data_IF_424472057430
#
_entry.id   IF_424472057430
#
_cell.length_a   1.000
_cell.length_b   1.000
_cell.length_c   1.000
_cell.angle_alpha   90.00
_cell.angle_beta   90.00
_cell.angle_gamma   90.00
#
_symmetry.space_group_name_H-M   'P 1'
#
loop_
_entity.id
_entity.type
_entity.pdbx_description
1 polymer ?
#
# COMPACT_ATOMS: atom_id res chain seq x y z
N UNK A 1 10.79 -15.90 -15.09
CA UNK A 1 11.62 -15.72 -13.97
C UNK A 1 10.70 -15.03 -12.96
N UNK A 2 10.91 -15.17 -11.90
CA UNK A 2 10.38 -14.79 -10.47
C UNK A 2 11.30 -13.49 -9.91
N UNK A 3 11.04 -12.47 -9.71
CA UNK A 3 12.02 -11.44 -9.31
C UNK A 3 12.37 -12.20 -7.68
N UNK A 4 13.89 -11.86 -7.83
CA UNK A 4 14.71 -12.30 -6.42
C UNK A 4 15.00 -10.58 -6.30
N UNK A 5 13.94 -10.26 -5.04
CA UNK A 5 14.70 -9.19 -4.57
C UNK A 5 14.55 -8.73 -3.32
N UNK A 6 16.01 -9.07 -2.44
CA UNK A 6 16.08 -8.60 -1.44
C UNK A 6 16.13 -7.75 -0.60
N UNK A 7 15.25 -7.32 0.05
CA UNK A 7 14.52 -6.25 1.24
C UNK A 7 13.68 -7.59 2.37
N UNK A 8 13.05 -7.57 3.30
CA UNK A 8 12.21 -8.28 3.67
C UNK A 8 10.89 -7.82 3.29
N UNK A 9 10.29 -8.91 3.00
CA UNK A 9 9.22 -8.70 1.55
C UNK A 9 8.22 -8.31 2.41
N UNK A 10 8.03 -7.29 2.29
CA UNK A 10 6.93 -5.93 3.03
C UNK A 10 5.96 -6.53 2.92
N UNK A 11 5.37 -6.53 4.47
CA UNK A 11 4.42 -7.64 4.43
C UNK A 11 2.90 -7.33 4.05
N UNK A 12 2.24 -8.10 2.86
CA UNK A 12 1.40 -7.42 1.98
C UNK A 12 -0.19 -7.52 3.06
N UNK A 13 -0.03 -8.02 4.12
CA UNK A 13 -0.89 -7.82 5.18
C UNK A 13 -1.01 -6.47 6.18
N UNK A 14 0.59 -6.49 6.46
CA UNK A 14 1.39 -5.38 6.97
C UNK A 14 0.49 -3.71 6.31
N UNK A 15 1.08 -4.02 4.80
CA UNK A 15 0.68 -2.33 3.72
C UNK A 15 -1.01 -2.43 3.83
N UNK A 16 -1.84 -3.68 3.73
CA UNK A 16 -2.82 -3.46 3.95
C UNK A 16 -3.39 -2.49 5.73
N UNK A 17 -2.66 -3.41 6.27
CA UNK A 17 -3.06 -2.63 7.73
C UNK A 17 -4.03 -3.84 8.27
N UNK A 18 -3.99 -4.94 8.05
CA UNK A 18 -4.93 -6.17 7.99
C UNK A 18 -4.18 -7.68 9.35
N UNK A 19 -4.78 -8.18 9.68
CA UNK A 19 -4.10 -9.25 10.22
C UNK A 19 -3.84 -10.59 8.91
N UNK A 20 -3.34 -12.02 9.25
CA UNK A 20 -3.16 -12.81 8.25
C UNK A 20 -4.03 -13.54 8.23
N UNK A 21 -5.39 -13.92 9.55
CA UNK A 21 -6.23 -14.55 9.14
C UNK A 21 -7.85 -13.31 8.82
N UNK A 22 -7.43 -12.15 8.22
CA UNK A 22 -8.10 -11.30 7.50
C UNK A 22 -9.06 -11.49 6.66
N UNK A 23 -10.18 -12.13 6.44
CA UNK A 23 -11.27 -12.52 5.06
C UNK A 23 -10.56 -11.84 4.05
N UNK A 24 -11.47 -12.08 3.09
CA UNK A 24 -11.46 -11.30 1.35
C UNK A 24 -11.88 -9.93 1.49
N UNK A 25 -13.02 -10.04 2.24
CA UNK A 25 -14.22 -8.87 2.34
C UNK A 25 -13.14 -7.85 3.28
N UNK A 26 -12.32 -8.29 4.21
CA UNK A 26 -11.58 -7.43 5.34
C UNK A 26 -10.68 -6.57 4.45
N UNK A 27 -9.75 -7.61 3.48
CA UNK A 27 -8.64 -7.10 2.59
C UNK A 27 -9.33 -6.71 1.52
N UNK A 28 -10.75 -6.20 0.69
CA UNK A 28 -10.89 -5.46 -0.31
C UNK A 28 -11.44 -4.24 0.62
N UNK A 29 -12.40 -4.27 1.73
CA UNK A 29 -12.42 -3.23 2.48
C UNK A 29 -11.05 -2.01 2.57
N UNK A 30 -10.24 -3.05 3.35
CA UNK A 30 -8.71 -2.08 3.31
C UNK A 30 -8.25 -1.48 2.28
N UNK A 31 -8.14 -2.43 1.45
CA UNK A 31 -8.17 -2.10 0.07
C UNK A 31 -8.69 -0.50 -0.28
N UNK A 32 -9.76 -0.52 -0.42
CA UNK A 32 -10.89 1.04 -0.65
C UNK A 32 -10.44 1.95 -0.05
N UNK A 33 -10.07 2.09 1.52
CA UNK A 33 -10.01 2.62 2.47
C UNK A 33 -8.51 3.54 1.91
N UNK A 34 -7.48 2.54 1.45
CA UNK A 34 -6.16 2.70 1.68
C UNK A 34 -5.82 3.62 0.05
N UNK A 35 -6.81 2.83 -0.97
CA UNK A 35 -7.02 3.63 -2.44
C UNK A 35 -7.21 4.76 -2.34
N UNK A 36 -8.97 5.31 -1.83
CA UNK A 36 -9.48 6.32 -1.37
C UNK A 36 -8.63 7.79 -0.81
N UNK A 37 -7.52 6.89 0.13
CA UNK A 37 -6.52 7.77 1.07
C UNK A 37 -5.44 8.37 -0.02
N UNK A 38 -4.92 7.67 -0.57
CA UNK A 38 -3.67 7.78 -1.66
C UNK A 38 -3.82 7.91 -3.00
N UNK A 39 -4.77 7.82 -3.12
CA UNK A 39 -4.89 8.37 -5.01
C UNK A 39 -4.61 9.04 -4.94
N UNK A 40 -3.54 9.63 -5.94
CA UNK A 40 -3.28 10.52 -6.79
C UNK A 40 -4.26 11.53 -7.22
N UNK A 41 -5.54 11.42 -8.04
CA UNK A 41 -6.40 11.96 -8.31
C UNK A 41 -7.42 12.65 -6.99
N UNK A 42 -7.46 12.07 -6.07
CA UNK A 42 -8.24 12.38 -5.55
C UNK A 42 -7.48 13.83 -4.38
N UNK A 43 -5.85 13.13 -4.21
CA UNK A 43 -4.87 14.08 -3.96
C UNK A 43 -5.39 15.39 -4.77
N UNK A 44 -5.18 15.34 -5.42
CA UNK A 44 -5.14 16.21 -6.50
C UNK A 44 -6.63 17.23 -6.39
N UNK A 45 -7.84 15.99 -6.22
CA UNK A 45 -9.39 17.03 -6.46
C UNK A 45 -9.72 17.70 -4.74
N UNK A 46 -9.16 17.05 -3.88
CA UNK A 46 -8.92 17.79 -2.73
C UNK A 46 -8.37 18.97 -2.95
N UNK A 47 -7.12 18.77 -3.25
CA UNK A 47 -6.35 20.20 -4.33
C UNK A 47 -7.34 21.28 -4.92
N UNK A 48 -8.08 20.49 -5.75
CA UNK A 48 -9.12 21.77 -6.29
C UNK A 48 -9.96 22.06 -5.77
N UNK A 49 -10.93 21.29 -4.59
CA UNK A 49 -12.34 21.46 -4.00
C UNK A 49 -11.86 22.76 -3.18
N UNK A 50 -10.67 22.63 -2.25
CA UNK A 50 -11.04 23.89 -1.79
C UNK A 50 -10.11 24.91 -2.52
N UNK A 51 -10.20 25.21 -3.73
CA UNK A 51 -10.27 26.67 -4.42
C UNK A 51 -10.85 27.37 -4.62
N UNK A 52 -12.15 27.55 -4.40
CA UNK A 52 -13.00 29.04 -3.94
C UNK A 52 -12.65 30.32 -3.58
N UNK A 53 -11.38 30.14 -2.99
CA UNK A 53 -10.78 31.73 -2.60
C UNK A 53 -9.51 31.68 -3.43
N UNK A 54 -9.77 33.11 -4.53
CA UNK A 54 -8.65 33.39 -4.92
C UNK A 54 -7.03 33.21 -6.10
N UNK A 55 -6.91 33.33 -6.91
CA UNK A 55 -5.70 33.03 -7.77
C UNK A 55 -4.60 33.15 -7.51
N UNK A 56 -4.58 34.21 -6.57
CA UNK A 56 -3.51 34.14 -5.53
C UNK A 56 -2.97 33.39 -4.41
N UNK A 57 -4.37 32.58 -3.43
CA UNK A 57 -4.19 32.18 -2.74
C UNK A 57 -4.24 30.47 -3.07
N UNK A 58 -4.18 30.50 -4.24
CA UNK A 58 -4.72 28.78 -4.84
C UNK A 58 -2.67 28.85 -5.42
N UNK A 59 -1.97 29.94 -5.88
CA UNK A 59 -0.42 29.71 -5.85
C UNK A 59 0.10 29.73 -4.42
N UNK A 60 0.13 30.02 -3.21
CA UNK A 60 0.47 30.15 -2.25
C UNK A 60 -0.31 28.71 -1.27
N UNK A 61 -1.47 27.94 -1.21
CA UNK A 61 -1.95 26.44 -1.17
C UNK A 61 -1.25 25.32 -1.99
N UNK A 62 -0.64 25.79 -2.97
CA UNK A 62 0.32 24.58 -4.03
C UNK A 62 1.42 25.02 -3.47
N UNK A 63 1.95 25.97 -2.78
CA UNK A 63 3.09 26.18 -2.16
C UNK A 63 3.48 25.44 -0.83
N UNK A 64 2.32 24.92 0.17
CA UNK A 64 2.18 24.38 0.93
C UNK A 64 2.72 22.68 1.12
N UNK A 65 4.35 22.68 1.57
CA UNK A 65 5.02 21.38 1.83
C UNK A 65 4.30 20.45 2.44
N UNK A 66 3.60 20.42 3.14
CA UNK A 66 2.28 19.41 3.42
C UNK A 66 1.31 18.62 2.54
N UNK A 67 1.07 19.46 1.41
CA UNK A 67 0.50 19.11 0.20
C UNK A 67 0.97 18.24 -0.68
N UNK A 68 2.35 18.92 -0.76
CA UNK A 68 3.42 18.18 -1.79
C UNK A 68 3.98 17.00 -1.12
N UNK A 69 4.07 16.86 0.10
CA UNK A 69 4.85 15.37 0.66
C UNK A 69 3.34 14.51 1.11
N UNK A 70 2.07 14.94 1.18
CA UNK A 70 1.02 13.91 1.15
C UNK A 70 0.80 13.71 -0.34
N UNK A 71 1.30 14.39 -1.80
CA UNK A 71 0.72 13.91 -2.47
C UNK A 71 2.08 12.62 -3.58
N UNK A 72 3.31 13.63 -3.09
CA UNK A 72 4.50 12.22 -3.29
C UNK A 72 4.41 10.99 -2.32
N UNK A 73 3.78 11.19 -0.78
CA UNK A 73 3.63 9.88 -0.44
C UNK A 73 2.39 9.07 -0.99
N UNK A 74 1.76 9.81 -1.90
CA UNK A 74 0.86 9.32 -2.64
C UNK A 74 1.10 8.33 -3.50
N UNK A 75 1.85 8.69 -4.48
CA UNK A 75 2.74 8.50 -5.60
C UNK A 75 3.30 6.89 -5.54
N UNK A 76 3.96 6.78 -3.76
CA UNK A 76 4.85 5.82 -3.75
C UNK A 76 3.42 4.69 -2.80
N UNK A 77 2.90 4.98 -1.95
CA UNK A 77 1.89 4.16 -0.93
C UNK A 77 1.12 3.80 -1.66
N UNK A 78 1.02 4.33 -2.80
CA UNK A 78 -0.31 3.80 -3.81
C UNK A 78 -0.09 2.59 -4.41
N UNK A 79 1.14 2.19 -5.26
CA UNK A 79 1.61 1.17 -6.03
C UNK A 79 1.41 -0.72 -4.88
N UNK A 80 2.45 0.12 -3.67
CA UNK A 80 2.52 -0.93 -2.67
C UNK A 80 1.20 -1.25 -2.43
N UNK A 81 0.11 -0.89 -1.78
CA UNK A 81 -1.49 -0.96 -1.84
C UNK A 81 -1.90 -2.10 -2.79
N UNK A 82 -1.90 -1.29 -3.73
CA UNK A 82 -2.46 -2.36 -5.28
C UNK A 82 -1.31 -3.38 -5.03
N UNK A 83 -0.45 -3.69 -5.34
CA UNK A 83 0.72 -5.04 -5.28
C UNK A 83 -0.07 -5.64 -4.37
N UNK A 84 0.01 -5.29 -2.78
CA UNK A 84 -0.33 -6.12 -1.69
C UNK A 84 -2.09 -6.87 -2.17
N UNK A 85 -2.33 -5.83 -2.35
CA UNK A 85 -4.35 -6.21 -2.65
C UNK A 85 -4.29 -7.21 -4.14
N UNK A 86 -3.08 -7.05 -5.17
CA UNK A 86 -3.42 -7.81 -6.50
C UNK A 86 -3.20 -9.56 -5.44
N UNK A 87 -2.31 -9.44 -4.81
CA UNK A 87 -1.62 -10.56 -4.18
C UNK A 87 -2.71 -11.40 -3.74
N UNK A 88 -3.21 -10.47 -2.67
CA UNK A 88 -4.50 -10.89 -1.54
C UNK A 88 -5.99 -11.30 -1.66
N UNK A 89 -6.12 -10.63 -2.85
CA UNK A 89 -7.39 -10.96 -3.52
C UNK A 89 -8.18 -12.03 -4.01
N UNK A 90 -6.66 -12.40 -4.77
CA UNK A 90 -7.14 -14.00 -5.09
C UNK A 90 -7.01 -15.13 -4.36
N UNK A 91 -7.51 -16.05 -4.06
CA UNK A 91 -7.04 -17.30 -3.32
C UNK A 91 -6.23 -18.03 -3.72
N UNK A 92 -5.88 -18.14 -5.02
CA UNK A 92 -4.62 -19.34 -5.62
C UNK A 92 -3.37 -18.26 -5.17
N UNK A 93 -2.96 -17.15 -5.39
CA UNK A 93 -1.99 -16.01 -5.47
C UNK A 93 -2.05 -15.93 -3.65
N UNK A 94 -2.68 -15.44 -3.18
CA UNK A 94 -2.52 -15.66 -1.72
C UNK A 94 -2.18 -17.02 -0.80
N UNK A 95 -2.87 -17.98 -1.26
CA UNK A 95 -2.25 -19.28 -0.79
C UNK A 95 -0.81 -19.15 -0.68
N UNK A 96 -0.62 -18.94 -2.41
CA UNK A 96 0.84 -19.63 -2.95
C UNK A 96 1.99 -18.32 -2.38
N UNK A 97 1.41 -17.12 -2.00
CA UNK A 97 2.55 -16.34 -1.09
C UNK A 97 2.25 -16.77 0.33
N UNK A 98 1.27 -17.27 0.89
CA UNK A 98 1.40 -17.88 2.22
C UNK A 98 2.25 -19.37 2.51
N UNK A 99 2.05 -20.13 1.64
CA UNK A 99 2.99 -21.16 1.17
C UNK A 99 4.64 -20.71 1.19
N UNK A 100 4.90 -19.59 0.74
CA UNK A 100 6.00 -19.64 0.53
C UNK A 100 6.72 -18.31 1.75
N UNK A 101 5.87 -17.80 2.20
CA UNK A 101 6.21 -17.34 3.54
C UNK A 101 6.28 -18.50 4.48
N UNK A 102 5.87 -19.72 4.81
CA UNK A 102 6.09 -21.09 5.47
C UNK A 102 7.44 -21.37 5.42
N UNK A 103 7.53 -21.68 4.28
CA UNK A 103 8.92 -22.35 3.77
C UNK A 103 10.10 -21.55 4.00
N UNK A 104 9.88 -20.47 4.01
CA UNK A 104 11.35 -19.54 4.10
C UNK A 104 11.37 -19.49 5.78
N UNK A 105 10.13 -19.38 6.68
CA UNK A 105 10.07 -19.63 8.02
C UNK A 105 10.61 -20.83 8.70
N UNK A 106 10.94 -22.00 7.83
CA UNK A 106 11.12 -23.47 7.93
C UNK A 106 12.81 -23.12 7.82
N UNK A 107 13.17 -22.29 6.63
CA UNK A 107 14.72 -22.50 6.86
C UNK A 107 15.41 -21.82 7.16
N UNK A 108 15.02 -20.91 8.20
CA UNK A 108 15.82 -19.85 8.76
C UNK A 108 15.67 -20.93 10.29
N UNK A 109 14.50 -21.33 10.74
CA UNK A 109 14.90 -22.13 11.96
C UNK A 109 15.66 -23.33 11.65
N UNK A 110 15.74 -23.82 10.56
CA UNK A 110 17.10 -24.58 10.62
C UNK A 110 18.59 -24.40 10.58
N UNK A 111 18.82 -23.01 10.90
CA UNK A 111 20.06 -22.27 10.82
C UNK A 111 20.43 -21.52 12.17
N UNK A 112 19.25 -21.26 12.58
CA UNK A 112 19.32 -20.77 14.24
C UNK A 112 19.70 -21.72 15.01
N UNK A 113 20.12 -22.75 14.96
CA UNK A 113 20.16 -23.84 16.27
C UNK A 113 21.60 -24.55 15.99
N UNK A 114 22.73 -24.02 14.98
CA UNK A 114 23.64 -24.69 15.15
C UNK A 114 24.75 -23.69 15.80
#
# INVERSE_FOLDING_TARGET
GAPSSAAPPVDHYAVLGVTHHASAVDVRAAYRRLALRYHPDKAAAAAAASAAASPAEARAAAASPVRAAVVAAAGTVFPMVAEAYAVLSDSASRRAYDLRRARVALSNKRHAGS
#
